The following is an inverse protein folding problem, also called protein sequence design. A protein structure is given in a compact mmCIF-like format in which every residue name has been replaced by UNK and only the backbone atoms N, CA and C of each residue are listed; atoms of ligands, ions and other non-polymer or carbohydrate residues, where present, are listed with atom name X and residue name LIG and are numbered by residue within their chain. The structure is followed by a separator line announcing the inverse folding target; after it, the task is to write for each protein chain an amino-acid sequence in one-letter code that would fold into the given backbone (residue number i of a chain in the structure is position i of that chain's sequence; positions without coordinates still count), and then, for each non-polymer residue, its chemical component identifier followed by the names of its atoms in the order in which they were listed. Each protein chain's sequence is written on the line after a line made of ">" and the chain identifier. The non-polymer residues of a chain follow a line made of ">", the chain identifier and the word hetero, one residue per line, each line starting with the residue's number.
data_IF_475284887146
#
_entry.id   IF_475284887146
#
_cell.length_a   1.000
_cell.length_b   1.000
_cell.length_c   1.000
_cell.angle_alpha   90.00
_cell.angle_beta   90.00
_cell.angle_gamma   90.00
#
_symmetry.space_group_name_H-M   'P 1'
#
loop_
_entity.id
_entity.type
_entity.pdbx_description
1 polymer ?
#
# COMPACT_ATOMS: atom_id res chain seq x y z
N UNK A 1 -29.29 -34.23 -3.53
CA UNK A 1 -30.00 -32.72 -4.19
C UNK A 1 -29.16 -31.66 -3.55
N UNK A 2 -28.76 -31.81 -1.98
CA UNK A 2 -28.44 -31.08 -0.78
C UNK A 2 -26.53 -30.44 -1.41
N UNK A 3 -25.43 -31.33 -2.06
CA UNK A 3 -24.98 -30.72 -2.63
C UNK A 3 -24.46 -30.21 -3.94
N UNK A 4 -25.25 -30.34 -4.52
CA UNK A 4 -25.20 -29.34 -5.61
C UNK A 4 -25.50 -27.64 -5.52
N UNK A 5 -26.05 -27.23 -4.29
CA UNK A 5 -26.76 -25.86 -3.84
C UNK A 5 -25.61 -25.54 -2.85
N UNK A 6 -24.88 -26.33 -2.34
CA UNK A 6 -23.60 -26.14 -1.63
C UNK A 6 -22.35 -25.74 -2.54
N UNK A 7 -22.20 -25.83 -3.85
CA UNK A 7 -21.26 -25.71 -4.68
C UNK A 7 -21.16 -24.43 -4.97
N UNK A 8 -22.45 -23.73 -5.10
CA UNK A 8 -23.00 -22.39 -6.35
C UNK A 8 -22.45 -21.39 -4.73
N UNK A 9 -22.89 -21.67 -3.74
CA UNK A 9 -22.98 -20.32 -2.41
C UNK A 9 -21.75 -20.53 -2.71
N UNK A 10 -20.17 -21.64 -2.04
CA UNK A 10 -18.73 -21.64 -2.15
C UNK A 10 -18.55 -20.58 -3.30
N UNK A 11 -18.67 -20.87 -4.28
CA UNK A 11 -18.14 -20.10 -5.70
C UNK A 11 -18.50 -18.84 -5.74
N UNK A 12 -19.62 -18.62 -5.13
CA UNK A 12 -19.85 -17.30 -5.11
C UNK A 12 -19.41 -16.43 -3.73
N UNK A 13 -19.46 -16.93 -2.93
CA UNK A 13 -18.33 -16.27 -2.18
C UNK A 13 -17.39 -15.91 -2.11
N UNK A 14 -16.20 -16.60 -2.94
CA UNK A 14 -14.96 -17.04 -3.34
C UNK A 14 -14.88 -15.74 -4.03
N UNK A 15 -15.96 -15.75 -5.29
CA UNK A 15 -15.70 -14.77 -6.04
C UNK A 15 -15.55 -13.38 -5.70
N UNK A 16 -16.80 -13.38 -4.42
CA UNK A 16 -16.74 -11.58 -3.75
C UNK A 16 -16.12 -11.68 -2.80
N UNK A 17 -15.31 -12.87 -2.01
CA UNK A 17 -14.35 -12.34 -1.50
C UNK A 17 -12.86 -11.89 -2.32
N UNK A 18 -12.44 -12.41 -3.49
CA UNK A 18 -11.31 -12.08 -4.34
C UNK A 18 -12.01 -10.49 -4.73
N UNK A 19 -12.81 -10.05 -5.01
CA UNK A 19 -13.57 -8.68 -5.40
C UNK A 19 -13.24 -7.52 -4.43
N UNK A 20 -13.82 -8.00 -3.58
CA UNK A 20 -14.02 -7.58 -2.02
C UNK A 20 -12.35 -7.09 -1.76
N UNK A 21 -11.40 -7.89 -1.22
CA UNK A 21 -10.07 -8.22 -0.93
C UNK A 21 -8.90 -6.76 -2.34
N UNK A 22 -9.71 -6.90 -3.10
CA UNK A 22 -8.99 -6.50 -4.39
C UNK A 22 -9.54 -4.58 -3.91
N UNK A 23 -10.51 -4.61 -4.33
CA UNK A 23 -11.03 -3.23 -4.15
C UNK A 23 -10.93 -2.72 -2.84
N UNK A 24 -10.94 -3.12 -1.39
CA UNK A 24 -10.43 -2.46 -0.21
C UNK A 24 -9.32 -2.00 -0.18
N UNK A 25 -8.00 -3.14 -0.81
CA UNK A 25 -6.74 -2.40 -1.19
C UNK A 25 -6.91 -1.60 -2.25
N UNK A 26 -7.65 -1.65 -3.01
CA UNK A 26 -7.33 -0.29 -4.09
C UNK A 26 -8.01 1.06 -3.16
N UNK A 27 -9.21 0.95 -2.24
CA UNK A 27 -9.72 2.14 -1.14
C UNK A 27 -8.62 2.46 -0.74
N UNK A 28 -7.24 1.69 0.20
CA UNK A 28 -6.65 1.81 1.13
C UNK A 28 -5.93 2.43 0.69
N UNK A 29 -5.04 2.12 -0.63
CA UNK A 29 -4.00 2.70 -1.28
C UNK A 29 -4.29 4.35 -2.10
N UNK A 30 -5.83 4.11 -2.27
CA UNK A 30 -6.45 5.50 -2.78
C UNK A 30 -6.16 6.79 -1.52
N UNK A 31 -6.65 6.27 -0.28
CA UNK A 31 -6.82 7.34 0.69
C UNK A 31 -5.22 7.51 1.37
N UNK A 32 -4.72 6.69 1.36
CA UNK A 32 -2.90 6.99 1.89
C UNK A 32 -2.52 7.48 0.97
N UNK A 33 -2.54 7.24 -0.12
CA UNK A 33 -2.12 8.10 -1.31
C UNK A 33 -2.23 9.60 -1.17
N UNK A 34 -3.88 9.77 -1.25
CA UNK A 34 -4.41 10.95 -1.61
C UNK A 34 -4.26 11.69 0.09
N UNK A 35 -3.62 11.55 1.04
CA UNK A 35 -3.23 11.63 2.54
C UNK A 35 -1.56 12.40 2.41
N UNK A 36 -0.73 11.59 1.42
CA UNK A 36 0.43 12.21 1.48
C UNK A 36 0.60 13.56 0.57
N UNK A 37 -0.49 13.92 0.24
CA UNK A 37 -0.63 15.50 -0.40
C UNK A 37 -0.61 16.37 0.89
N UNK A 38 -0.97 16.12 1.86
CA UNK A 38 -1.07 16.76 3.63
C UNK A 38 0.08 16.82 3.71
N UNK A 39 0.48 18.48 4.52
CA UNK A 39 2.00 18.95 5.68
C UNK A 39 2.01 17.47 6.50
N UNK A 40 0.47 16.93 6.90
CA UNK A 40 1.10 16.26 8.28
C UNK A 40 1.56 15.08 8.08
N UNK A 41 1.37 13.99 6.66
CA UNK A 41 1.72 12.89 6.23
C UNK A 41 3.06 13.06 5.72
N UNK A 42 3.44 14.38 5.13
CA UNK A 42 4.55 14.52 4.44
C UNK A 42 5.37 14.57 5.29
N UNK A 43 5.53 15.30 6.78
CA UNK A 43 6.58 14.90 7.95
C UNK A 43 6.99 13.54 8.10
N UNK A 44 5.65 12.74 8.29
CA UNK A 44 5.86 11.59 9.03
C UNK A 44 6.62 10.32 7.75
N UNK A 45 6.35 10.82 6.42
CA UNK A 45 6.62 9.60 5.68
C UNK A 45 8.10 10.03 5.15
N UNK A 46 8.67 11.91 5.41
CA UNK A 46 10.05 11.85 5.37
C UNK A 46 10.76 11.11 6.09
N UNK A 47 10.20 11.39 7.79
CA UNK A 47 11.22 10.67 8.91
C UNK A 47 11.35 9.29 9.05
N UNK A 48 10.33 8.55 8.35
CA UNK A 48 10.56 6.95 8.17
C UNK A 48 11.46 7.09 6.79
N UNK A 49 11.84 8.03 6.31
CA UNK A 49 12.33 7.28 4.76
C UNK A 49 13.95 8.26 5.35
N UNK A 50 13.99 8.95 6.31
CA UNK A 50 15.44 9.39 6.16
C UNK A 50 16.42 8.56 6.89
N UNK A 51 15.58 7.61 8.03
CA UNK A 51 16.23 6.77 8.41
C UNK A 51 15.97 5.42 7.78
N UNK A 52 15.83 5.08 6.56
CA UNK A 52 15.88 3.83 6.26
C UNK A 52 17.18 4.09 5.08
N UNK A 53 18.10 3.36 5.15
CA UNK A 53 19.07 3.33 4.33
C UNK A 53 18.90 3.21 2.71
N UNK A 54 17.46 1.91 2.51
CA UNK A 54 17.10 2.23 1.31
C UNK A 54 16.54 3.65 0.27
N UNK A 55 15.91 4.35 1.33
CA UNK A 55 14.99 5.95 1.07
C UNK A 55 15.79 7.15 1.58
N UNK A 56 16.76 7.19 2.09
CA UNK A 56 17.85 8.13 2.33
C UNK A 56 18.31 8.63 1.65
N UNK A 57 18.68 8.82 0.45
CA UNK A 57 19.23 9.15 -0.25
C UNK A 57 18.24 9.77 -1.04
N UNK A 58 17.10 9.50 -2.09
CA UNK A 58 16.04 10.04 -2.34
C UNK A 58 15.38 10.90 -0.94
N UNK A 59 15.40 10.58 -0.21
CA UNK A 59 14.95 11.58 1.09
C UNK A 59 15.67 12.74 0.80
N UNK A 60 16.52 12.69 0.74
CA UNK A 60 18.08 13.76 1.14
C UNK A 60 17.59 14.91 -0.55
N UNK A 61 17.25 14.37 -1.41
CA UNK A 61 17.62 15.20 -2.59
C UNK A 61 16.53 15.77 -2.64
N UNK A 62 15.60 15.59 -2.19
CA UNK A 62 14.28 16.24 -2.34
C UNK A 62 13.86 17.09 -1.31
N UNK A 63 12.59 18.06 -1.08
CA UNK A 63 12.11 18.83 -0.36
C UNK A 63 10.50 17.49 0.53
N UNK A 64 11.00 17.55 1.60
CA UNK A 64 10.02 16.56 2.68
C UNK A 64 8.59 16.58 1.53
N UNK A 65 7.97 17.50 1.20
CA UNK A 65 6.69 17.97 0.83
C UNK A 65 6.74 17.16 -0.94
N UNK A 66 8.02 17.17 -1.48
CA UNK A 66 8.02 16.57 -3.07
C UNK A 66 8.01 15.33 -3.10
N UNK A 67 8.79 14.43 -1.75
CA UNK A 67 9.27 13.39 -1.35
C UNK A 67 7.58 12.74 -1.42
N UNK A 68 6.91 13.56 -0.45
CA UNK A 68 5.80 12.67 -0.16
C UNK A 68 4.48 12.64 -1.30
N UNK A 69 4.56 13.87 -1.99
CA UNK A 69 3.86 14.19 -2.80
C UNK A 69 3.92 13.06 -3.86
N UNK A 70 5.45 12.71 -4.25
CA UNK A 70 5.82 11.44 -5.24
C UNK A 70 5.58 10.33 -4.79
N UNK A 71 5.70 10.34 -4.07
CA UNK A 71 5.52 8.44 -2.85
C UNK A 71 4.09 8.36 -3.19
N UNK A 72 2.81 9.64 -2.97
CA UNK A 72 1.46 9.56 -2.95
C UNK A 72 0.91 9.39 -4.65
N UNK A 73 1.30 9.80 -5.43
CA UNK A 73 1.27 9.94 -6.66
C UNK A 73 1.48 8.32 -7.06
N UNK A 74 2.64 7.90 -7.05
CA UNK A 74 3.05 6.19 -6.87
C UNK A 74 1.68 5.40 -6.44
N UNK A 75 1.43 5.77 -5.61
CA UNK A 75 0.27 4.77 -4.24
C UNK A 75 -1.18 4.88 -5.13
N UNK A 76 -1.68 6.00 -5.99
CA UNK A 76 -2.85 6.04 -6.41
C UNK A 76 -2.97 5.70 -7.91
N UNK A 77 -1.14 5.87 -8.52
CA UNK A 77 -1.14 5.39 -9.86
C UNK A 77 -1.43 3.54 -9.61
N UNK A 78 -0.76 2.78 -8.95
CA UNK A 78 -0.88 1.97 -8.43
C UNK A 78 -2.01 0.92 -8.15
N UNK A 79 -2.89 2.31 -6.95
CA UNK A 79 -4.57 2.02 -7.01
C UNK A 79 -5.51 1.69 -7.90
N UNK A 80 -5.43 2.64 -9.29
CA UNK A 80 -5.89 2.81 -10.39
C UNK A 80 -5.06 1.63 -11.41
N UNK A 81 -4.09 1.08 -11.42
CA UNK A 81 -3.50 0.35 -12.12
C UNK A 81 -4.21 -1.50 -11.55
N UNK A 82 -4.50 -1.13 -9.61
CA UNK A 82 -5.14 -2.59 -9.44
C UNK A 82 -6.26 -2.68 -9.86
N UNK A 83 -7.27 -1.92 -10.11
CA UNK A 83 -9.11 -1.11 -9.87
C UNK A 83 -8.93 -1.66 -11.45
N UNK A 84 -8.31 -1.22 -12.79
CA UNK A 84 -8.77 -1.96 -13.58
C UNK A 84 -8.69 -3.04 -14.07
N UNK A 85 -8.41 -4.08 -13.47
CA UNK A 85 -8.50 -5.81 -13.59
C UNK A 85 -9.41 -6.23 -14.58
N UNK A 86 -11.09 -5.47 -14.68
CA UNK A 86 -11.82 -6.10 -15.20
C UNK A 86 -11.46 -5.98 -16.70
N UNK A 87 -11.03 -5.19 -17.36
CA UNK A 87 -10.89 -4.40 -18.65
C UNK A 87 -9.46 -4.47 -19.26
N UNK A 88 -8.42 -4.46 -18.06
CA UNK A 88 -6.77 -4.44 -18.16
C UNK A 88 -6.34 -5.50 -17.57
N UNK A 89 -6.68 -6.62 -17.26
CA UNK A 89 -5.79 -7.47 -16.45
C UNK A 89 -4.20 -7.63 -16.31
N UNK A 90 -3.52 -7.58 -17.36
CA UNK A 90 -2.20 -7.78 -17.47
C UNK A 90 -1.69 -6.21 -16.79
N UNK A 91 -2.30 -4.55 -17.14
CA UNK A 91 -1.79 -3.64 -16.37
C UNK A 91 -2.54 -3.83 -14.73
N UNK A 92 -3.03 -4.73 -14.59
CA UNK A 92 -3.13 -5.18 -12.66
C UNK A 92 -2.13 -5.64 -12.18
N UNK A 93 -1.92 -6.87 -13.12
CA UNK A 93 -0.58 -7.20 -12.60
C UNK A 93 0.91 -6.60 -12.56
N UNK A 94 1.07 -5.64 -12.75
CA UNK A 94 2.14 -4.63 -12.90
C UNK A 94 1.71 -3.72 -11.25
N UNK A 95 0.60 -3.45 -11.68
CA UNK A 95 -0.24 -2.57 -10.15
C UNK A 95 0.23 -3.52 -9.09
N UNK A 96 -0.02 -4.56 -9.03
CA UNK A 96 -0.06 -5.66 -8.25
C UNK A 96 1.49 -6.10 -7.66
N UNK A 97 2.15 -6.06 -8.40
CA UNK A 97 3.57 -6.30 -8.43
C UNK A 97 3.97 -5.10 -7.43
N UNK A 98 3.70 -4.11 -8.22
CA UNK A 98 4.41 -2.64 -7.49
C UNK A 98 4.11 -2.34 -6.20
N UNK A 99 2.86 -2.73 -5.86
CA UNK A 99 2.13 -2.52 -4.81
C UNK A 99 2.78 -2.96 -3.59
N UNK A 100 3.61 -4.85 -3.81
CA UNK A 100 3.94 -5.73 -3.18
C UNK A 100 5.32 -5.21 -2.99
N UNK A 101 6.36 -4.51 -3.43
CA UNK A 101 7.66 -4.00 -3.69
C UNK A 101 7.44 -2.76 -2.69
N UNK A 102 6.56 -1.78 -2.85
CA UNK A 102 6.21 -0.45 -1.79
C UNK A 102 6.03 -1.32 -0.50
N UNK A 103 4.99 -1.82 -0.31
CA UNK A 103 4.40 -2.43 1.06
C UNK A 103 5.54 -2.93 1.85
N UNK A 104 6.74 -3.93 1.22
CA UNK A 104 7.96 -4.52 1.34
C UNK A 104 8.68 -3.44 1.80
N UNK A 105 8.90 -2.65 1.22
CA UNK A 105 9.63 -1.40 1.01
C UNK A 105 9.29 -0.45 2.59
N UNK A 106 7.81 -0.20 2.86
CA UNK A 106 7.19 0.19 3.80
C UNK A 106 7.56 -0.45 5.21
N UNK A 107 7.15 -2.19 5.43
CA UNK A 107 7.54 -3.22 6.30
C UNK A 107 9.28 -2.76 6.59
N UNK A 108 10.15 -2.55 5.65
CA UNK A 108 11.23 -2.34 6.09
C UNK A 108 12.17 -0.91 7.57
N UNK A 109 10.71 -0.06 7.34
CA UNK A 109 10.51 0.84 8.57
C UNK A 109 10.84 0.53 9.56
N UNK A 110 9.99 -0.63 10.42
CA UNK A 110 9.73 -1.25 11.32
C UNK A 110 11.63 -1.83 11.99
N UNK A 111 12.00 -2.21 11.33
CA UNK A 111 13.62 -2.27 11.79
C UNK A 111 14.68 -0.89 11.52
N UNK A 112 14.39 0.08 10.55
CA UNK A 112 14.61 1.29 10.04
C UNK A 112 15.00 2.18 11.25
N UNK A 113 13.43 2.22 11.33
CA UNK A 113 12.89 4.14 11.75
C UNK A 113 12.88 3.57 13.54
N UNK A 114 13.69 4.68 14.25
CA UNK A 114 13.43 4.93 15.72
C UNK A 114 12.32 5.52 16.19
N UNK A 115 11.80 4.59 17.39
CA UNK A 115 10.73 4.92 18.30
C UNK A 115 8.99 4.34 17.62
N UNK A 116 9.65 2.98 16.19
CA UNK A 116 8.57 2.17 16.28
C UNK A 116 8.42 1.25 17.73
N UNK A 117 9.16 0.53 18.47
CA UNK A 117 9.12 0.27 19.41
C UNK A 117 8.82 1.39 20.44
N UNK A 118 7.59 1.71 21.56
CA UNK A 118 7.98 2.51 22.33
C UNK A 118 8.73 1.88 23.76
N UNK A 119 9.26 2.72 24.14
CA UNK A 119 10.73 2.13 25.24
C UNK A 119 9.59 1.73 26.57
N UNK A 120 10.13 0.68 26.99
CA UNK A 120 9.65 -0.01 28.13
C UNK A 120 8.23 -1.17 27.77
N UNK A 121 7.91 -1.17 26.52
CA UNK A 121 6.84 -1.90 26.20
C UNK A 121 7.30 -3.09 25.12
N UNK A 122 8.93 -3.31 24.65
CA UNK A 122 9.22 -4.50 23.74
C UNK A 122 8.57 -4.56 22.54
N UNK A 123 9.31 -5.24 21.73
CA UNK A 123 8.57 -5.86 20.48
C UNK A 123 6.74 -6.30 21.00
N UNK A 124 5.80 -6.10 20.13
CA UNK A 124 4.21 -6.05 20.20
C UNK A 124 4.43 -7.69 20.33
#
# INVERSE_FOLDING_TARGET
>A
MTTLIQDDRGAKLERLGAVLIRYSLVIVLLWVGSLKFTAYEAMGVHEHAINSPLLAWLANMMSVQSFAEVIGTIEILLAILIAIKPDAPKASYFGSVGAIIMFLLTLTFVFTTPGVWQPGYGFP
#
